data_IF_959761284346
#
_entry.id   IF_959761284346
#
_cell.length_a   1.000
_cell.length_b   1.000
_cell.length_c   1.000
_cell.angle_alpha   90.00
_cell.angle_beta   90.00
_cell.angle_gamma   90.00
#
_symmetry.space_group_name_H-M   'P 1'
#
loop_
_entity.id
_entity.type
_entity.pdbx_description
1 polymer ?
#
# COMPACT_ATOMS: atom_id res chain seq x y z
N UNK A 1 -10.43 31.72 1.83
CA UNK A 1 -9.54 30.90 1.56
C UNK A 1 -10.01 29.71 3.02
N UNK A 2 -10.89 28.24 2.87
CA UNK A 2 -10.90 27.00 3.71
C UNK A 2 -10.34 26.51 4.09
N UNK A 3 -9.26 26.23 5.41
CA UNK A 3 -9.02 25.51 5.95
C UNK A 3 -9.32 24.16 5.31
N UNK A 4 -8.86 23.67 4.32
CA UNK A 4 -9.10 21.89 4.33
C UNK A 4 -9.48 21.13 5.48
N UNK A 5 -10.37 21.06 5.73
CA UNK A 5 -10.61 19.52 6.86
C UNK A 5 -9.68 18.82 6.71
N UNK A 6 -8.78 18.47 7.92
CA UNK A 6 -8.00 17.48 7.93
C UNK A 6 -8.52 16.34 8.08
N UNK A 7 -8.64 15.29 7.13
CA UNK A 7 -9.00 14.36 6.99
C UNK A 7 -8.63 12.80 8.17
N UNK A 8 -9.37 13.73 9.31
CA UNK A 8 -8.81 12.29 10.29
C UNK A 8 -9.00 11.15 10.13
N UNK A 9 -8.08 10.34 8.94
CA UNK A 9 -8.43 9.07 9.05
C UNK A 9 -8.73 8.40 10.47
N UNK A 10 -10.45 8.51 11.02
CA UNK A 10 -10.62 8.34 12.31
C UNK A 10 -9.99 8.25 13.20
N UNK A 11 -9.35 8.88 13.95
CA UNK A 11 -8.58 8.40 14.88
C UNK A 11 -9.36 7.28 15.59
N UNK A 12 -8.64 6.12 15.67
CA UNK A 12 -9.16 4.95 15.89
C UNK A 12 -9.89 4.88 17.86
N UNK A 13 -11.69 5.57 17.36
CA UNK A 13 -12.12 5.98 17.79
C UNK A 13 -11.94 5.57 19.64
N UNK A 14 -12.58 6.24 20.43
CA UNK A 14 -12.29 6.01 22.25
C UNK A 14 -13.10 4.84 22.74
N UNK A 15 -12.40 3.65 21.92
CA UNK A 15 -13.23 2.25 22.77
C UNK A 15 -11.92 2.16 23.97
N UNK A 16 -12.49 2.13 25.56
CA UNK A 16 -11.58 1.57 26.40
C UNK A 16 -9.94 0.73 25.96
N UNK A 17 -9.24 1.58 26.16
CA UNK A 17 -7.93 0.57 25.60
C UNK A 17 -7.33 -0.20 26.52
N UNK A 18 -7.34 -1.27 26.27
CA UNK A 18 -7.22 -2.53 27.32
C UNK A 18 -5.71 -2.61 27.28
N UNK A 19 -4.96 -2.67 27.98
CA UNK A 19 -3.33 -2.75 28.08
C UNK A 19 -3.02 -3.80 26.53
N UNK A 20 -1.97 -2.81 26.44
CA UNK A 20 -1.83 -3.62 24.72
C UNK A 20 -0.71 -5.22 25.03
N UNK A 21 -0.20 -5.20 26.10
CA UNK A 21 1.06 -5.69 26.74
C UNK A 21 0.64 -7.25 26.80
N UNK A 22 0.91 -8.52 26.52
CA UNK A 22 0.57 -9.92 27.12
C UNK A 22 1.09 -9.82 28.23
N UNK A 23 0.01 -10.35 29.17
CA UNK A 23 0.53 -10.88 30.35
C UNK A 23 -0.06 -12.36 30.79
N UNK A 24 -0.12 -13.19 29.49
CA UNK A 24 -0.42 -14.80 30.07
C UNK A 24 0.68 -15.44 29.80
N UNK A 25 1.83 -14.79 28.74
CA UNK A 25 3.07 -15.55 28.64
C UNK A 25 3.69 -15.57 29.94
N UNK A 26 4.35 -16.72 30.58
CA UNK A 26 5.54 -16.91 30.99
C UNK A 26 6.88 -17.03 30.60
N UNK A 27 7.00 -17.13 29.38
CA UNK A 27 8.26 -16.60 28.68
C UNK A 27 7.96 -16.11 27.22
N UNK A 28 8.97 -15.60 26.77
CA UNK A 28 8.84 -14.41 25.31
C UNK A 28 8.73 -15.95 24.30
N UNK A 29 7.74 -16.38 23.45
CA UNK A 29 8.49 -17.15 22.38
C UNK A 29 9.17 -16.66 21.59
N UNK A 30 10.00 -17.44 20.97
CA UNK A 30 11.31 -17.33 19.61
C UNK A 30 10.45 -16.89 18.63
N UNK A 31 10.05 -15.39 18.33
CA UNK A 31 9.35 -14.45 16.88
C UNK A 31 10.68 -14.25 16.28
N UNK A 32 10.59 -13.85 14.93
CA UNK A 32 10.86 -12.90 14.31
C UNK A 32 10.12 -12.35 13.47
N UNK A 33 10.57 -10.46 13.32
CA UNK A 33 9.94 -9.98 12.87
C UNK A 33 10.52 -10.10 11.09
N UNK A 34 9.40 -9.95 10.08
CA UNK A 34 10.06 -9.73 8.72
C UNK A 34 9.30 -8.57 8.21
N UNK A 35 10.46 -7.15 8.52
CA UNK A 35 10.17 -5.97 8.28
C UNK A 35 10.65 -5.48 6.92
N UNK A 36 11.49 -5.96 6.60
CA UNK A 36 12.42 -5.57 5.30
C UNK A 36 11.08 -6.14 3.87
N UNK A 37 10.52 -5.05 3.31
CA UNK A 37 9.11 -5.07 2.24
C UNK A 37 10.45 -5.58 0.80
N UNK A 38 9.50 -6.14 0.33
CA UNK A 38 9.68 -6.91 -0.89
C UNK A 38 8.56 -7.00 -1.98
N UNK A 39 8.27 -6.32 -3.09
CA UNK A 39 7.22 -6.26 -3.60
C UNK A 39 6.32 -8.07 -4.05
N UNK A 40 8.46 -8.45 -4.81
CA UNK A 40 7.61 -10.05 -5.43
C UNK A 40 7.42 -10.81 -4.44
N UNK A 41 8.22 -10.56 -3.42
CA UNK A 41 8.03 -12.04 -1.97
C UNK A 41 6.46 -11.10 -1.35
N UNK A 42 5.80 -10.15 -1.37
CA UNK A 42 4.82 -9.70 -1.26
C UNK A 42 3.26 -10.16 -2.07
N UNK A 43 3.85 -10.06 -3.70
CA UNK A 43 2.90 -10.98 -4.68
C UNK A 43 2.71 -12.29 -4.32
N UNK A 44 4.10 -13.29 -3.99
CA UNK A 44 4.26 -14.56 -3.90
C UNK A 44 3.42 -14.77 -2.47
N UNK A 45 3.38 -14.37 -1.26
CA UNK A 45 2.76 -14.53 -0.25
C UNK A 45 1.55 -14.26 -0.34
N UNK A 46 0.71 -13.05 -1.03
CA UNK A 46 -0.51 -12.60 -1.52
C UNK A 46 -1.13 -13.83 -1.96
N UNK A 47 -0.45 -14.24 -3.28
CA UNK A 47 -0.76 -15.84 -3.87
C UNK A 47 -0.89 -16.77 -2.97
N UNK A 48 -0.49 -17.09 -2.46
CA UNK A 48 -0.38 -17.81 -1.53
C UNK A 48 -1.20 -18.04 -0.20
N UNK A 49 -1.65 -16.52 0.22
CA UNK A 49 -2.46 -16.63 1.42
C UNK A 49 -1.75 -16.60 2.78
N UNK A 50 -0.44 -16.49 2.51
CA UNK A 50 0.67 -16.29 3.99
C UNK A 50 0.52 -15.06 4.80
N UNK A 51 -0.14 -15.37 5.78
CA UNK A 51 -0.32 -13.96 7.17
C UNK A 51 1.09 -13.08 7.48
N UNK A 52 0.42 -11.98 7.25
CA UNK A 52 1.22 -11.07 8.18
C UNK A 52 1.88 -10.89 9.87
N UNK A 53 0.93 -12.58 10.28
CA UNK A 53 1.12 -12.32 11.60
C UNK A 53 1.91 -13.44 11.61
N UNK A 54 3.00 -13.60 12.28
CA UNK A 54 3.98 -14.96 12.81
C UNK A 54 3.79 -15.56 13.93
N UNK A 55 3.08 -15.07 14.94
CA UNK A 55 3.11 -15.98 16.57
C UNK A 55 1.66 -16.57 16.59
N UNK A 56 0.47 -16.28 15.51
CA UNK A 56 -0.29 -17.34 15.41
C UNK A 56 -0.35 -18.32 14.37
N UNK A 57 -0.21 -19.68 13.78
CA UNK A 57 -0.92 -20.40 13.39
C UNK A 57 -2.38 -19.69 12.90
N UNK A 58 -2.83 -18.91 12.15
CA UNK A 58 -4.08 -18.58 12.02
C UNK A 58 -5.63 -19.05 11.95
N UNK A 59 -5.77 -19.42 12.84
CA UNK A 59 -7.17 -20.29 13.36
C UNK A 59 -8.11 -19.50 13.06
N UNK A 60 -8.98 -19.23 11.78
CA UNK A 60 -9.83 -18.02 11.59
C UNK A 60 -10.41 -18.43 13.30
N UNK A 61 -11.18 -17.85 14.14
CA UNK A 61 -12.02 -17.93 14.82
C UNK A 61 -13.36 -18.08 14.30
N UNK A 62 -14.46 -19.37 14.57
CA UNK A 62 -15.78 -19.82 14.03
C UNK A 62 -16.46 -18.51 13.59
N UNK A 63 -15.96 -17.06 14.08
CA UNK A 63 -17.05 -15.93 14.35
C UNK A 63 -16.12 -14.94 12.90
N UNK A 64 -15.12 -15.44 12.21
CA UNK A 64 -14.01 -14.37 11.12
C UNK A 64 -14.84 -15.10 9.79
N UNK A 65 -15.62 -15.55 9.75
CA UNK A 65 -16.95 -15.83 8.74
C UNK A 65 -17.72 -14.53 8.71
N UNK A 66 -17.73 -13.51 9.56
CA UNK A 66 -18.01 -11.92 9.21
C UNK A 66 -17.32 -10.75 8.75
N UNK A 67 -16.17 -11.26 8.52
CA UNK A 67 -15.04 -9.89 8.63
C UNK A 67 -13.79 -10.64 7.41
N UNK A 68 -14.16 -10.65 6.20
CA UNK A 68 -13.10 -10.23 4.99
C UNK A 68 -12.15 -11.58 4.93
N UNK A 69 -12.39 -11.99 3.68
CA UNK A 69 -11.63 -12.94 3.10
C UNK A 69 -9.72 -11.88 3.24
N UNK A 70 -9.05 -13.12 3.40
CA UNK A 70 -7.59 -12.96 3.78
C UNK A 70 -7.23 -12.24 1.82
N UNK A 71 -6.87 -11.43 1.20
CA UNK A 71 -6.41 -10.84 -0.33
C UNK A 71 -5.61 -12.28 -0.73
N UNK A 72 -6.36 -13.01 -1.28
CA UNK A 72 -5.78 -13.81 -2.53
C UNK A 72 -5.79 -13.49 -3.69
N UNK A 73 -5.47 -13.83 -4.33
CA UNK A 73 -5.74 -13.78 -6.10
C UNK A 73 -7.09 -14.32 -6.25
N UNK A 74 -7.90 -13.05 -6.04
CA UNK A 74 -9.38 -13.65 -6.56
C UNK A 74 -9.23 -13.82 -8.31
N UNK A 75 -9.39 -15.53 -8.47
CA UNK A 75 -9.82 -15.31 -9.12
C UNK A 75 -11.07 -15.16 -10.27
N UNK A 76 -11.74 -14.68 -9.34
CA UNK A 76 -13.46 -14.27 -9.50
C UNK A 76 -13.09 -12.67 -9.97
N UNK A 77 -12.24 -11.89 -9.63
CA UNK A 77 -12.01 -10.75 -9.32
C UNK A 77 -12.15 -10.51 -11.04
N UNK A 78 -13.13 -8.95 -11.77
CA UNK A 78 -13.30 -8.98 -13.12
C UNK A 78 -11.73 -9.09 -13.95
N UNK A 79 -10.48 -8.93 -13.41
CA UNK A 79 -9.33 -9.03 -14.10
C UNK A 79 -8.84 -10.94 -14.55
N UNK A 80 -9.31 -11.49 -13.48
CA UNK A 80 -9.17 -12.80 -13.84
C UNK A 80 -10.29 -14.09 -14.20
N UNK A 81 -11.19 -13.15 -14.30
CA UNK A 81 -12.55 -14.25 -14.75
C UNK A 81 -13.04 -14.20 -16.15
N UNK A 82 -12.15 -13.50 -16.96
CA UNK A 82 -12.67 -13.55 -18.45
C UNK A 82 -11.56 -14.34 -19.48
N UNK A 83 -10.27 -14.19 -19.16
CA UNK A 83 -9.14 -15.27 -19.65
C UNK A 83 -8.19 -15.41 -19.24
N UNK A 84 -8.08 -16.33 -18.36
CA UNK A 84 -6.41 -16.82 -17.77
C UNK A 84 -5.43 -16.89 -18.37
N UNK A 85 -5.16 -17.33 -19.30
CA UNK A 85 -4.55 -17.97 -20.60
C UNK A 85 -3.97 -16.17 -21.40
N UNK A 86 -4.66 -15.19 -21.71
CA UNK A 86 -4.12 -14.10 -22.64
C UNK A 86 -4.33 -12.54 -21.43
N UNK A 87 -2.83 -12.63 -21.55
CA UNK A 87 -3.42 -11.01 -20.72
C UNK A 87 -3.96 -9.73 -21.07
N UNK A 88 -4.07 -8.76 -20.10
CA UNK A 88 -5.57 -8.04 -20.30
C UNK A 88 -4.77 -6.92 -20.63
N UNK A 89 -5.50 -6.56 -22.14
CA UNK A 89 -5.50 -5.22 -22.91
C UNK A 89 -6.24 -4.45 -22.72
N UNK A 90 -5.95 -3.15 -22.67
CA UNK A 90 -6.81 -2.38 -23.31
C UNK A 90 -6.67 -1.41 -24.31
N UNK A 91 -7.70 -0.87 -25.17
CA UNK A 91 -8.01 -0.54 -25.96
C UNK A 91 -7.82 1.12 -25.53
N UNK A 92 -6.84 2.02 -26.63
CA UNK A 92 -6.42 3.27 -26.88
C UNK A 92 -6.84 3.98 -28.17
N UNK A 93 -7.77 4.53 -28.20
CA UNK A 93 -8.05 5.25 -29.48
C UNK A 93 -7.30 6.56 -29.66
N UNK A 94 -6.37 6.10 -30.71
CA UNK A 94 -5.64 7.61 -30.75
C UNK A 94 -6.03 8.87 -32.32
N UNK A 95 -6.83 8.50 -32.26
CA UNK A 95 -7.47 9.96 -33.10
C UNK A 95 -8.00 10.78 -32.25
N UNK A 96 -7.95 10.88 -31.30
CA UNK A 96 -8.45 12.01 -30.22
C UNK A 96 -7.34 12.82 -29.91
N UNK A 97 -5.90 12.60 -29.83
CA UNK A 97 -4.90 13.08 -29.54
C UNK A 97 -4.52 13.88 -30.62
N UNK A 98 -4.02 13.80 -31.98
CA UNK A 98 -3.74 14.51 -33.15
C UNK A 98 -3.48 14.21 -34.23
N UNK A 99 -3.71 14.54 -35.41
CA UNK A 99 -3.90 14.65 -36.85
C UNK A 99 -2.65 13.24 -37.22
N UNK A 100 -2.61 12.22 -37.53
CA UNK A 100 -2.44 11.00 -38.10
C UNK A 100 -2.13 9.64 -37.54
N UNK A 101 -3.85 9.09 -36.81
CA UNK A 101 -3.51 7.77 -37.04
C UNK A 101 -5.19 7.50 -36.51
N UNK A 102 -5.90 7.14 -37.29
CA UNK A 102 -7.02 6.51 -37.27
C UNK A 102 -7.30 4.97 -36.97
N UNK A 103 -6.36 4.94 -35.85
CA UNK A 103 -5.98 3.61 -34.89
C UNK A 103 -5.95 3.48 -33.65
N UNK A 104 -6.70 2.30 -33.43
CA UNK A 104 -7.42 1.88 -31.76
C UNK A 104 -6.10 0.95 -31.61
N UNK A 105 -5.27 1.33 -30.06
CA UNK A 105 -3.95 0.63 -30.59
C UNK A 105 -4.34 -0.41 -28.74
N UNK A 106 -3.71 -1.31 -28.73
CA UNK A 106 -3.53 -2.25 -27.70
C UNK A 106 -2.52 -1.98 -27.02
N UNK A 107 -2.96 -2.11 -25.43
CA UNK A 107 -1.96 -1.96 -24.45
C UNK A 107 -2.22 -2.80 -23.41
N UNK A 108 -1.00 -3.78 -22.93
CA UNK A 108 -1.12 -4.60 -22.08
C UNK A 108 -1.09 -3.92 -20.67
N UNK A 109 -1.90 -4.63 -19.45
CA UNK A 109 -2.33 -3.88 -18.02
C UNK A 109 -2.04 -5.09 -17.73
N UNK A 110 -0.98 -4.56 -16.10
CA UNK A 110 -0.40 -5.28 -15.35
C UNK A 110 -1.05 -5.04 -13.76
N UNK A 111 -0.92 -5.96 -13.12
CA UNK A 111 -0.94 -5.76 -11.60
C UNK A 111 -0.02 -5.91 -10.87
N UNK A 112 0.70 -4.57 -10.10
CA UNK A 112 1.73 -5.16 -8.66
C UNK A 112 1.10 -5.38 -7.43
N UNK A 113 1.61 -6.00 -6.85
CA UNK A 113 1.28 -6.08 -5.54
C UNK A 113 2.27 -4.68 -5.00
N UNK A 114 0.90 -3.89 -3.96
CA UNK A 114 1.32 -2.69 -3.41
C UNK A 114 1.20 -2.95 -2.18
N UNK A 115 2.30 -2.58 -1.31
CA UNK A 115 2.59 -2.77 0.41
C UNK A 115 1.56 -1.64 1.11
N UNK A 116 0.27 -1.96 1.94
CA UNK A 116 -0.32 -1.16 2.60
C UNK A 116 0.60 -0.28 3.36
N UNK A 117 1.24 -0.97 4.44
CA UNK A 117 2.27 0.06 5.61
C UNK A 117 3.34 -0.35 4.80
N UNK A 118 3.51 0.52 4.25
CA UNK A 118 5.15 -0.15 3.21
C UNK A 118 6.33 0.15 4.28
N UNK A 119 7.41 -0.60 4.47
CA UNK A 119 8.39 -1.23 4.95
C UNK A 119 9.76 -0.15 5.48
N UNK A 120 10.12 0.41 3.69
CA UNK A 120 11.07 1.11 3.83
C UNK A 120 10.68 2.85 4.26
N UNK A 121 9.17 3.31 3.21
CA UNK A 121 8.70 4.43 3.71
C UNK A 121 7.93 4.69 5.02
N UNK A 122 7.29 3.65 5.51
CA UNK A 122 6.63 4.35 6.90
C UNK A 122 7.43 3.21 8.23
N UNK A 123 7.55 2.16 7.89
CA UNK A 123 8.06 1.89 8.97
C UNK A 123 9.40 1.55 9.33
N UNK A 124 10.69 1.98 8.14
CA UNK A 124 12.07 1.95 9.02
C UNK A 124 12.03 3.57 9.32
N UNK A 125 12.81 3.83 10.74
CA UNK A 125 12.93 4.56 11.06
C UNK A 125 11.90 5.24 12.08
N UNK A 126 10.30 4.68 12.02
CA UNK A 126 9.55 4.74 13.21
C UNK A 126 9.58 4.17 14.20
N UNK A 127 9.55 5.25 15.58
CA UNK A 127 9.68 4.99 16.71
C UNK A 127 8.48 3.75 17.22
N UNK A 128 7.24 3.66 16.58
CA UNK A 128 6.95 2.27 16.74
C UNK A 128 7.33 0.94 16.96
N UNK A 129 8.37 1.13 15.90
CA UNK A 129 9.58 -0.29 16.17
C UNK A 129 9.97 -0.64 17.38
N UNK A 130 10.00 0.17 18.40
CA UNK A 130 10.52 0.39 19.80
C UNK A 130 9.86 -1.05 20.49
N UNK A 131 8.47 -1.17 19.84
CA UNK A 131 7.23 -1.99 20.49
C UNK A 131 7.44 -3.00 19.74
N UNK A 132 7.69 -3.21 18.42
CA UNK A 132 7.63 -4.25 17.34
C UNK A 132 8.94 -4.79 17.75
N UNK A 133 9.86 -4.41 17.98
CA UNK A 133 11.29 -5.17 18.34
C UNK A 133 11.88 -5.68 19.36
N UNK A 134 12.39 -6.69 19.10
CA UNK A 134 13.34 -7.20 20.66
C UNK A 134 14.41 -6.75 20.67
N UNK A 135 15.20 -5.94 22.16
CA UNK A 135 16.44 -5.22 22.18
C UNK A 135 17.35 -6.17 21.82
N UNK A 136 18.41 -5.98 20.92
CA UNK A 136 19.89 -6.47 20.91
C UNK A 136 18.95 -7.37 19.60
N UNK A 137 18.08 -7.96 18.96
CA UNK A 137 17.49 -8.92 18.17
C UNK A 137 18.50 -8.53 16.73
N UNK A 138 18.64 -9.35 16.20
CA UNK A 138 18.76 -9.59 15.13
C UNK A 138 18.20 -8.77 13.89
N UNK A 139 18.98 -7.53 13.35
CA UNK A 139 19.01 -6.61 13.10
C UNK A 139 18.74 -6.51 11.63
N UNK A 140 18.97 -7.61 10.67
CA UNK A 140 18.95 -8.06 9.05
C UNK A 140 17.39 -7.95 8.97
N UNK A 141 15.96 -8.06 9.88
CA UNK A 141 14.82 -8.55 9.69
C UNK A 141 14.41 -7.10 10.19
N UNK A 142 14.91 -6.11 11.03
CA UNK A 142 14.48 -5.06 11.96
C UNK A 142 14.77 -3.83 10.66
N UNK A 143 15.63 -3.82 9.89
CA UNK A 143 15.99 -2.42 9.20
C UNK A 143 17.12 -2.03 9.61
N UNK A 144 17.52 -2.75 10.28
CA UNK A 144 18.87 -2.28 11.51
C UNK A 144 18.36 -1.98 12.52
N UNK A 145 17.22 -1.95 13.07
CA UNK A 145 16.84 -1.48 14.44
C UNK A 145 17.32 -2.66 15.63
N UNK A 146 18.00 -1.90 16.80
CA UNK A 146 18.28 -2.87 17.75
C UNK A 146 17.85 -2.23 19.19
N UNK A 147 16.85 -0.70 19.22
CA UNK A 147 16.85 -0.44 20.63
C UNK A 147 15.54 -0.69 20.90
N UNK A 148 14.75 -1.50 20.49
CA UNK A 148 13.46 -2.00 20.86
C UNK A 148 13.50 -2.22 22.67
N UNK A 149 12.29 -1.95 22.80
CA UNK A 149 11.66 -2.13 24.06
C UNK A 149 11.25 -3.62 25.25
N UNK A 150 10.45 -4.47 23.84
CA UNK A 150 10.23 -5.21 23.89
C UNK A 150 10.81 -6.60 24.04
N UNK A 151 10.57 -7.51 25.36
CA UNK A 151 11.49 -9.01 25.79
C UNK A 151 11.44 -10.09 24.59
N UNK A 152 10.34 -9.67 23.29
CA UNK A 152 10.36 -10.64 22.13
C UNK A 152 9.85 -9.82 20.70
N UNK A 153 10.33 -10.40 20.04
CA UNK A 153 9.97 -9.63 18.38
C UNK A 153 8.43 -9.72 18.42
N UNK A 154 7.77 -9.04 17.55
CA UNK A 154 5.82 -9.22 17.47
C UNK A 154 5.70 -10.23 16.55
N UNK A 155 6.69 -10.98 15.81
CA UNK A 155 6.21 -11.56 14.53
C UNK A 155 5.47 -10.54 13.41
N UNK A 156 5.72 -9.80 13.60
CA UNK A 156 5.07 -9.16 12.05
C UNK A 156 5.88 -9.14 10.81
N UNK A 157 5.35 -9.85 9.66
CA UNK A 157 5.51 -9.63 8.51
C UNK A 157 5.06 -8.88 7.52
N UNK A 158 5.54 -7.58 6.93
CA UNK A 158 4.97 -6.76 6.12
C UNK A 158 4.88 -6.99 4.50
N UNK A 159 5.53 -8.23 4.39
CA UNK A 159 5.50 -8.83 3.06
C UNK A 159 4.41 -9.99 3.07
N UNK A 160 3.13 -10.22 4.45
CA UNK A 160 2.15 -10.96 4.45
C UNK A 160 1.13 -10.47 3.51
N UNK A 161 -0.12 -11.61 3.40
CA UNK A 161 -1.21 -10.86 2.34
C UNK A 161 -2.08 -9.45 2.89
N UNK A 162 -2.27 -9.78 4.38
CA UNK A 162 -3.42 -9.14 4.61
C UNK A 162 -3.04 -7.28 4.69
N UNK A 163 -1.46 -7.37 4.02
CA UNK A 163 -0.62 -5.82 3.99
C UNK A 163 -0.58 -5.67 2.42
N UNK A 164 -1.03 -6.57 1.66
CA UNK A 164 -1.31 -6.22 0.59
C UNK A 164 -2.35 -6.26 -0.01
N UNK A 165 -2.60 -5.04 -1.72
CA UNK A 165 -3.02 -5.14 -2.60
C UNK A 165 -2.35 -5.02 -3.65
N UNK A 166 -3.48 -5.84 -4.66
CA UNK A 166 -2.86 -5.53 -6.37
C UNK A 166 -3.73 -4.42 -6.84
N UNK A 167 -2.78 -3.73 -7.70
CA UNK A 167 -3.12 -2.39 -7.82
C UNK A 167 -2.46 -2.33 -10.01
N UNK A 168 -3.20 -1.56 -10.77
CA UNK A 168 -3.11 -1.61 -11.86
C UNK A 168 -2.00 -0.26 -11.71
N UNK A 169 -0.84 -0.69 -12.48
CA UNK A 169 0.31 0.17 -12.91
C UNK A 169 0.74 0.13 -14.21
N UNK A 170 1.97 1.08 -14.19
CA UNK A 170 3.18 1.50 -15.80
C UNK A 170 3.71 0.22 -16.04
N UNK A 171 4.04 -0.60 -15.46
CA UNK A 171 4.93 -2.00 -15.65
C UNK A 171 4.54 -2.53 -16.79
N UNK A 172 3.40 -2.88 -17.29
CA UNK A 172 3.21 -3.79 -18.60
C UNK A 172 3.91 -2.89 -19.80
N UNK A 173 3.49 -1.46 -19.33
CA UNK A 173 3.77 -0.19 -20.68
C UNK A 173 5.41 0.67 -20.16
N UNK A 174 5.78 0.43 -19.55
CA UNK A 174 7.17 0.78 -18.80
C UNK A 174 7.77 0.34 -19.11
N UNK A 175 9.08 0.52 -19.05
CA UNK A 175 10.84 0.04 -18.88
C UNK A 175 10.90 -0.82 -17.32
N UNK A 176 10.17 -1.77 -17.26
CA UNK A 176 10.27 -2.88 -15.76
C UNK A 176 10.63 -3.84 -16.57
N UNK A 177 10.67 -5.28 -15.96
CA UNK A 177 11.27 -6.26 -16.91
C UNK A 177 9.74 -7.20 -17.56
N UNK A 178 10.08 -6.91 -18.34
CA UNK A 178 8.78 -7.91 -19.84
C UNK A 178 7.67 -6.80 -19.92
N UNK A 179 8.26 -5.43 -19.80
CA UNK A 179 6.94 -4.34 -20.39
C UNK A 179 7.42 -3.45 -21.30
N UNK A 180 6.54 -2.94 -22.65
CA UNK A 180 6.49 -2.86 -23.84
C UNK A 180 7.44 -1.84 -23.84
N UNK A 181 8.04 -0.94 -23.31
CA UNK A 181 9.19 0.41 -22.74
C UNK A 181 8.18 1.58 -23.43
N UNK A 182 6.65 1.76 -23.84
CA UNK A 182 6.40 2.55 -24.78
C UNK A 182 5.83 3.81 -23.75
N UNK A 183 6.06 3.81 -22.47
CA UNK A 183 5.74 4.91 -21.51
C UNK A 183 6.81 5.82 -21.24
N UNK A 184 6.45 7.31 -21.73
CA UNK A 184 7.19 7.90 -21.29
C UNK A 184 6.46 9.28 -20.63
N UNK A 185 6.86 9.47 -19.01
CA UNK A 185 7.01 11.02 -18.45
C UNK A 185 7.73 12.35 -19.18
N UNK A 186 7.47 13.04 -19.39
CA UNK A 186 7.92 14.25 -20.07
C UNK A 186 8.90 14.69 -18.95
N UNK A 187 8.48 14.75 -17.96
CA UNK A 187 9.22 15.69 -16.73
C UNK A 187 9.86 14.77 -15.80
N UNK A 188 9.98 12.93 -15.92
CA UNK A 188 10.98 12.34 -14.86
C UNK A 188 12.69 12.36 -15.21
N UNK A 189 13.24 12.79 -14.52
CA UNK A 189 14.56 12.04 -14.45
C UNK A 189 14.47 10.77 -14.84
N UNK A 190 15.89 10.47 -15.01
CA UNK A 190 16.01 8.86 -15.19
C UNK A 190 15.83 8.57 -13.54
N UNK A 191 14.82 7.08 -13.16
CA UNK A 191 15.24 6.46 -11.72
C UNK A 191 16.81 5.77 -11.53
N UNK A 192 17.20 5.90 -11.19
CA UNK A 192 19.04 5.51 -10.77
C UNK A 192 18.44 4.12 -10.44
N UNK A 193 17.39 3.92 -9.52
CA UNK A 193 17.30 2.57 -8.90
C UNK A 193 16.38 1.72 -9.59
N UNK A 194 16.48 0.82 -10.33
CA UNK A 194 16.85 -0.64 -10.33
C UNK A 194 17.46 -1.28 -11.53
N UNK A 195 18.59 -1.60 -11.44
CA UNK A 195 19.23 -2.62 -11.93
C UNK A 195 18.84 -3.80 -12.01
N UNK A 196 17.74 -3.97 -13.16
CA UNK A 196 17.59 -5.27 -13.70
C UNK A 196 17.90 -5.09 -15.08
N UNK A 197 18.64 -5.62 -15.25
CA UNK A 197 19.39 -6.26 -16.57
C UNK A 197 18.76 -6.05 -18.06
N UNK A 198 18.88 -5.01 -18.33
CA UNK A 198 17.77 -4.16 -19.35
C UNK A 198 18.37 -4.77 -20.92
N UNK A 199 16.64 -5.23 -21.51
CA UNK A 199 16.63 -5.04 -22.85
C UNK A 199 16.70 -4.09 -23.18
N UNK A 200 18.00 -3.29 -24.01
CA UNK A 200 17.84 -2.30 -24.64
C UNK A 200 17.18 -1.99 -25.65
N UNK A 201 16.51 -0.97 -25.29
CA UNK A 201 15.45 -0.20 -26.42
C UNK A 201 15.93 -0.35 -27.73
N UNK A 202 17.81 -0.17 -27.98
CA UNK A 202 18.20 -0.49 -29.09
C UNK A 202 17.93 -2.07 -29.85
N UNK A 203 17.63 -2.72 -29.11
CA UNK A 203 17.63 -4.16 -29.53
C UNK A 203 16.23 -4.74 -30.15
N UNK A 204 14.99 -3.54 -30.26
CA UNK A 204 13.83 -3.63 -31.06
C UNK A 204 13.90 -2.63 -32.29
N UNK A 205 13.32 -3.32 -33.18
CA UNK A 205 13.36 -2.15 -34.31
C UNK A 205 12.47 -0.88 -34.12
N UNK A 206 13.69 0.67 -34.11
CA UNK A 206 13.15 1.67 -33.72
C UNK A 206 11.32 1.85 -34.34
N UNK A 207 11.21 1.61 -35.64
CA UNK A 207 10.42 2.18 -36.52
C UNK A 207 8.84 1.42 -36.01
N UNK A 208 8.84 -0.20 -35.30
CA UNK A 208 7.72 -0.58 -34.66
C UNK A 208 6.86 0.36 -33.17
N UNK A 209 7.87 0.51 -32.73
CA UNK A 209 6.96 1.34 -31.17
C UNK A 209 7.02 2.91 -31.17
N UNK A 210 8.04 3.84 -32.17
CA UNK A 210 7.43 5.19 -32.03
C UNK A 210 6.18 5.26 -32.40
N UNK A 211 4.79 4.41 -32.91
CA UNK A 211 3.82 5.07 -33.08
C UNK A 211 3.29 4.50 -32.09
N UNK A 212 3.20 3.41 -30.57
CA UNK A 212 2.84 3.09 -29.87
C UNK A 212 3.24 3.77 -28.39
N UNK A 213 3.94 4.67 -28.62
CA UNK A 213 4.54 5.83 -27.66
C UNK A 213 3.61 6.21 -26.91
N UNK A 214 3.41 5.98 -25.75
CA UNK A 214 2.29 6.96 -24.85
C UNK A 214 3.49 7.63 -24.01
N UNK A 215 3.09 9.06 -24.65
CA UNK A 215 4.10 10.06 -24.38
C UNK A 215 3.05 11.15 -23.78
N UNK A 216 3.05 11.48 -22.32
CA UNK A 216 2.75 12.64 -21.40
C UNK A 216 3.72 13.06 -19.90
N UNK A 217 2.22 14.16 -20.03
CA UNK A 217 3.00 15.06 -18.30
C UNK A 217 2.38 14.56 -17.19
N UNK A 218 3.09 13.77 -16.92
CA UNK A 218 3.00 13.15 -15.33
C UNK A 218 2.05 13.94 -14.70
N UNK A 219 0.33 13.25 -14.10
CA UNK A 219 -0.41 14.13 -13.02
C UNK A 219 -1.11 14.67 -13.84
N UNK A 220 -1.47 15.35 -15.19
CA UNK A 220 -1.75 15.88 -15.89
C UNK A 220 -3.05 15.08 -16.34
N UNK A 221 -4.51 15.58 -16.04
CA UNK A 221 -5.44 15.01 -16.31
C UNK A 221 -6.03 15.47 -17.53
N UNK A 222 -5.73 15.11 -18.36
CA UNK A 222 -6.39 15.68 -19.70
C UNK A 222 -6.99 14.33 -20.56
N UNK A 223 -7.77 15.05 -21.65
CA UNK A 223 -8.35 14.27 -22.65
C UNK A 223 -7.37 14.07 -24.02
N UNK A 224 -6.58 15.19 -24.17
CA UNK A 224 -5.40 14.81 -24.63
C UNK A 224 -4.12 14.42 -24.53
N UNK A 225 -3.86 13.79 -23.07
CA UNK A 225 -3.30 12.85 -22.53
C UNK A 225 -2.93 11.20 -22.70
N UNK A 226 -2.28 10.55 -23.25
CA UNK A 226 -2.30 9.48 -23.70
C UNK A 226 -2.42 8.18 -22.55
N UNK A 227 -1.31 8.91 -21.70
CA UNK A 227 -0.81 8.02 -20.30
C UNK A 227 -1.91 8.53 -19.54
N UNK A 228 -2.61 9.38 -19.39
CA UNK A 228 -3.88 9.69 -18.42
C UNK A 228 -4.90 8.37 -19.09
N UNK A 229 -5.38 8.54 -20.43
CA UNK A 229 -6.23 7.31 -21.26
C UNK A 229 -5.57 6.02 -20.59
N UNK A 230 -4.58 5.80 -20.55
CA UNK A 230 -3.83 4.48 -19.81
C UNK A 230 -4.34 4.19 -18.76
N UNK A 231 -3.75 5.19 -18.03
CA UNK A 231 -3.93 5.24 -16.36
C UNK A 231 -5.55 4.84 -15.72
N UNK A 232 -6.47 5.65 -16.63
CA UNK A 232 -8.12 6.20 -16.54
C UNK A 232 -9.05 4.14 -16.96
N UNK A 233 -8.45 4.00 -18.17
CA UNK A 233 -8.93 2.47 -18.15
C UNK A 233 -8.26 1.53 -17.63
N UNK A 234 -7.10 1.60 -17.42
CA UNK A 234 -6.53 0.34 -15.85
C UNK A 234 -7.37 0.65 -14.81
N UNK A 235 -7.57 1.46 -14.31
CA UNK A 235 -8.30 1.57 -13.57
C UNK A 235 -9.83 1.56 -13.35
N UNK A 236 -10.25 1.52 -14.43
CA UNK A 236 -11.57 0.83 -14.83
C UNK A 236 -11.53 -0.14 -15.05
N UNK A 237 -10.73 -0.73 -16.10
CA UNK A 237 -10.80 -2.31 -15.55
C UNK A 237 -10.49 -3.45 -14.74
N UNK A 238 -9.57 -2.21 -13.50
CA UNK A 238 -9.42 -3.23 -11.96
C UNK A 238 -10.96 -2.83 -11.14
N UNK A 239 -11.99 -2.38 -12.05
CA UNK A 239 -13.09 -1.94 -10.76
C UNK A 239 -13.16 -0.51 -10.35
N UNK A 240 -12.45 -0.27 -10.65
CA UNK A 240 -11.68 1.59 -9.73
C UNK A 240 -10.49 0.97 -8.76
N UNK A 241 -9.83 0.54 -8.89
CA UNK A 241 -8.70 0.47 -7.75
C UNK A 241 -7.63 1.76 -8.24
N UNK A 242 -7.38 1.96 -7.50
CA UNK A 242 -6.20 3.27 -8.16
C UNK A 242 -5.13 3.03 -8.69
N UNK A 243 -4.54 3.90 -9.45
CA UNK A 243 -3.52 4.11 -10.27
C UNK A 243 -2.17 3.93 -9.49
N UNK A 244 -1.45 2.66 -8.95
CA UNK A 244 0.12 2.61 -9.13
C UNK A 244 1.22 2.72 -9.61
N UNK A 245 1.76 4.04 -8.99
CA UNK A 245 3.29 4.24 -9.63
C UNK A 245 4.02 4.39 -7.84
N UNK A 246 5.24 4.42 -8.25
CA UNK A 246 6.36 4.50 -6.86
C UNK A 246 5.94 6.50 -6.33
N UNK A 247 5.81 6.38 -5.41
CA UNK A 247 4.98 7.52 -4.56
C UNK A 247 5.59 7.26 -3.08
N UNK A 248 6.64 8.44 -2.65
CA UNK A 248 6.75 8.38 -1.00
C UNK A 248 5.49 9.18 -0.57
N UNK A 249 4.82 10.00 -0.79
CA UNK A 249 3.69 11.18 -0.01
C UNK A 249 2.85 9.75 0.49
N UNK A 250 2.01 9.07 0.06
CA UNK A 250 1.82 8.10 0.25
C UNK A 250 1.75 7.53 2.11
N UNK A 251 2.87 7.12 2.25
CA UNK A 251 3.77 6.76 3.77
C UNK A 251 3.93 8.03 4.41
N UNK A 252 3.74 9.29 3.64
CA UNK A 252 4.47 10.22 4.70
C UNK A 252 3.28 10.97 5.11
N UNK A 253 2.32 11.10 4.92
CA UNK A 253 0.73 11.73 4.75
C UNK A 253 0.08 11.00 5.96
N UNK A 254 0.23 9.59 5.81
CA UNK A 254 -1.29 8.61 6.02
C UNK A 254 -0.54 7.91 7.16
N UNK A 255 0.19 6.90 6.60
CA UNK A 255 0.67 5.72 7.18
C UNK A 255 1.51 6.17 8.38
N UNK A 256 2.28 7.10 8.04
CA UNK A 256 3.16 7.58 9.11
C UNK A 256 2.07 8.19 10.61
N UNK A 257 1.43 8.87 9.71
CA UNK A 257 0.05 9.23 10.78
C UNK A 257 -0.41 8.14 11.86
N UNK A 258 -0.77 7.27 11.09
CA UNK A 258 -1.22 6.22 11.78
C UNK A 258 -0.44 5.46 12.56
N UNK A 259 0.30 5.29 12.04
CA UNK A 259 1.94 4.55 13.04
C UNK A 259 1.93 5.28 14.25
N UNK A 260 2.21 6.73 14.33
CA UNK A 260 1.84 7.59 15.65
C UNK A 260 1.38 7.43 16.26
N UNK A 261 -0.10 7.38 15.95
CA UNK A 261 -1.47 7.53 16.53
C UNK A 261 -1.07 5.87 17.11
N UNK A 262 -0.97 5.10 16.66
CA UNK A 262 -0.72 3.53 17.28
C UNK A 262 0.14 3.93 18.68
N UNK A 263 1.29 4.26 17.93
CA UNK A 263 2.93 4.11 18.95
C UNK A 263 2.56 5.32 20.44
N UNK A 264 2.18 6.37 20.08
CA UNK A 264 1.21 7.13 21.20
C UNK A 264 0.79 6.47 21.48
N UNK A 265 -0.64 5.51 21.28
CA UNK A 265 -1.07 4.64 22.15
C UNK A 265 -0.83 3.83 23.12
N UNK A 266 0.13 3.04 22.96
CA UNK A 266 1.10 2.21 23.20
C UNK A 266 1.81 2.90 24.35
N UNK A 267 2.50 4.02 23.56
CA UNK A 267 2.96 4.17 25.02
C UNK A 267 2.98 5.07 26.10
N UNK A 268 1.16 5.40 25.88
CA UNK A 268 0.56 5.72 27.21
C UNK A 268 0.04 4.51 28.69
N UNK A 269 1.06 3.32 28.06
CA UNK A 269 0.56 1.97 28.37
C UNK A 269 2.32 2.03 28.52
N UNK A 270 3.36 2.35 27.98
CA UNK A 270 4.69 2.40 27.77
C UNK A 270 4.78 3.14 29.36
N UNK A 271 4.86 3.05 30.75
CA UNK A 271 5.52 4.12 31.12
C UNK A 271 5.95 3.59 32.34
N UNK A 272 7.58 3.33 32.10
CA UNK A 272 8.56 3.45 33.73
C UNK A 272 8.65 3.95 34.71
N UNK A 273 7.50 4.90 35.02
CA UNK A 273 7.14 5.65 35.88
C UNK A 273 5.41 5.35 36.07
N UNK A 274 4.48 5.21 35.49
CA UNK A 274 3.03 5.25 35.91
C UNK A 274 2.58 3.94 35.40
N UNK A 275 3.02 2.73 35.92
CA UNK A 275 2.14 1.91 35.92
C UNK A 275 0.88 1.50 36.62
N UNK A 276 0.30 2.66 37.12
CA UNK A 276 -0.79 2.94 38.02
C UNK A 276 -2.47 2.36 36.89
N UNK A 277 -1.99 2.15 35.50
CA UNK A 277 -3.76 2.05 34.91
C UNK A 277 -4.02 0.25 34.80
N UNK A 278 -2.54 -0.55 35.03
CA UNK A 278 -3.10 -2.14 34.77
C UNK A 278 -2.24 -2.81 35.87
N UNK A 279 -3.11 -3.48 36.86
CA UNK A 279 -2.64 -4.15 37.89
C UNK A 279 -1.75 -5.06 37.31
N UNK A 280 -1.91 -5.92 36.28
CA UNK A 280 -0.92 -6.97 35.84
C UNK A 280 0.59 -6.41 35.08
N UNK A 281 0.35 -5.00 34.93
CA UNK A 281 1.94 -4.70 34.09
C UNK A 281 2.50 -4.35 35.93
N UNK A 282 1.81 -3.96 36.66
CA UNK A 282 2.60 -3.75 38.43
C UNK A 282 3.14 -4.75 38.53
N UNK A 283 1.93 -6.11 39.03
CA UNK A 283 2.29 -6.98 39.47
C UNK A 283 4.08 -7.91 38.75
N UNK A 284 4.24 -7.49 37.50
CA UNK A 284 5.54 -7.66 36.74
C UNK A 284 6.25 -6.92 36.63
N UNK A 285 6.44 -5.62 37.28
CA UNK A 285 7.82 -4.64 37.47
C UNK A 285 9.07 -4.93 37.25
N UNK A 286 9.09 -5.54 37.96
CA UNK A 286 10.48 -6.78 38.58
C UNK A 286 10.61 -7.01 37.32
N UNK A 287 10.26 -8.23 36.24
CA UNK A 287 10.54 -8.66 35.56
C UNK A 287 10.51 -8.05 33.85
N UNK A 288 10.04 -6.79 33.97
CA UNK A 288 9.72 -5.71 32.83
C UNK A 288 11.40 -4.91 33.21
N UNK A 289 11.73 -4.63 33.96
CA UNK A 289 12.87 -3.88 34.22
C UNK A 289 14.35 -5.06 34.17
N UNK A 290 14.17 -6.36 34.08
CA UNK A 290 15.10 -7.30 33.73
C UNK A 290 14.71 -7.62 32.57
N UNK A 291 13.41 -7.67 31.50
CA UNK A 291 13.41 -8.41 30.22
C UNK A 291 13.20 -7.95 29.82
N UNK A 292 12.84 -6.63 29.41
CA UNK A 292 11.91 -5.73 28.93
C UNK A 292 10.45 -5.50 28.94
N UNK A 293 9.77 -4.46 28.12
CA UNK A 293 8.24 -4.70 28.64
C UNK A 293 7.87 -5.94 27.67
N UNK A 294 6.91 -6.13 28.51
CA UNK A 294 6.07 -7.73 27.92
C UNK A 294 5.12 -7.55 26.21
N UNK A 295 5.67 -7.97 25.23
CA UNK A 295 5.46 -7.82 24.00
C UNK A 295 4.25 -7.32 24.20
N UNK A 296 3.09 -6.47 22.67
CA UNK A 296 2.40 -6.07 22.74
C UNK A 296 2.24 -6.93 21.30
N UNK A 297 1.66 -8.46 21.27
CA UNK A 297 1.83 -9.06 20.32
C UNK A 297 0.03 -8.46 19.29
N UNK A 298 -0.98 -8.01 20.57
CA UNK A 298 -2.35 -7.18 19.72
C UNK A 298 -2.00 -6.51 18.79
N UNK A 299 -0.45 -5.78 18.84
CA UNK A 299 -0.25 -4.37 17.58
C UNK A 299 -0.39 -5.21 16.32
N UNK A 300 -0.02 -6.55 15.62
CA UNK A 300 -0.02 -7.48 14.53
C UNK A 300 -1.44 -7.37 13.97
N UNK A 301 -2.11 -7.28 14.98
CA UNK A 301 -3.91 -7.46 14.83
C UNK A 301 -4.32 -6.19 14.31
N UNK A 302 -3.65 -5.05 14.96
CA UNK A 302 -4.45 -3.32 14.82
C UNK A 302 -3.81 -3.42 13.39
N UNK A 303 -2.28 -3.64 12.93
CA UNK A 303 -1.25 -3.00 11.71
C UNK A 303 -2.75 -3.84 10.89
N UNK A 304 -2.41 -5.49 10.89
CA UNK A 304 -3.87 -5.53 9.71
C UNK A 304 -5.12 -5.26 9.90
N UNK A 305 -5.89 -4.53 10.79
CA UNK A 305 -6.66 -3.60 10.79
C UNK A 305 -6.20 -2.26 9.93
N UNK A 306 -5.73 -1.48 10.27
CA UNK A 306 -5.10 -0.12 9.33
C UNK A 306 -4.66 -0.91 8.45
N UNK A 307 -4.04 -1.74 7.51
CA UNK A 307 -3.95 -2.44 6.07
C UNK A 307 -5.22 -2.63 5.44
N UNK A 308 -6.75 -3.02 6.14
CA UNK A 308 -7.35 -3.22 5.83
C UNK A 308 -8.36 -2.46 5.76
N UNK A 309 -8.58 -1.13 6.35
CA UNK A 309 -8.70 0.15 6.31
C UNK A 309 -8.13 0.80 5.26
N UNK A 310 -6.84 1.59 4.82
CA UNK A 310 -6.30 1.20 3.71
C UNK A 310 -6.41 0.64 2.40
N UNK A 311 -6.49 -0.35 2.16
CA UNK A 311 -7.07 -0.97 0.93
C UNK A 311 -8.50 -0.69 0.67
N UNK A 312 -9.31 0.26 1.56
CA UNK A 312 -10.67 0.20 1.43
C UNK A 312 -10.45 1.63 0.54
N UNK A 313 -9.04 2.36 0.86
CA UNK A 313 -9.28 3.87 0.48
C UNK A 313 -8.73 3.77 -0.82
N UNK A 314 -7.86 2.55 -1.44
CA UNK A 314 -7.11 2.27 -2.34
C UNK A 314 -7.94 1.29 -3.88
N UNK A 315 -9.28 0.31 -3.12
CA UNK A 315 -9.84 -0.26 -3.82
C UNK A 315 -11.27 0.57 -3.95
N UNK A 316 -11.91 1.29 -3.09
CA UNK A 316 -13.21 1.46 -3.32
C UNK A 316 -13.73 1.53 -4.61
N UNK A 317 -14.87 1.26 -5.02
CA UNK A 317 -15.61 1.45 -6.21
C UNK A 317 -16.08 2.35 -5.82
N UNK A 318 -16.11 3.37 -7.68
CA UNK A 318 -17.45 4.09 -7.53
C UNK A 318 -17.09 5.35 -6.67
N UNK A 319 -16.01 5.91 -6.66
CA UNK A 319 -15.14 6.93 -6.08
C UNK A 319 -15.07 7.86 -5.38
N UNK A 320 -15.18 6.94 -4.49
CA UNK A 320 -14.69 7.12 -2.68
C UNK A 320 -13.54 7.34 -2.20
N UNK A 321 -12.33 7.56 -2.83
CA UNK A 321 -11.22 7.91 -3.22
C UNK A 321 -10.96 8.86 -2.09
N UNK A 322 -10.52 9.15 -1.37
CA UNK A 322 -9.60 10.19 0.20
C UNK A 322 -8.81 11.20 -0.51
N UNK A 323 -9.44 12.31 -0.76
CA UNK A 323 -8.51 13.56 -1.92
C UNK A 323 -7.00 13.26 -1.60
N UNK A 324 -6.20 13.15 0.19
CA UNK A 324 -5.35 12.98 0.33
C UNK A 324 -4.72 11.31 0.48
N UNK A 325 -5.38 9.85 0.14
CA UNK A 325 -4.83 8.76 0.12
C UNK A 325 -4.74 8.79 -1.18
N UNK A 326 -3.66 8.83 -2.27
CA UNK A 326 -3.37 8.32 -3.19
C UNK A 326 -1.67 7.69 -3.62
N UNK A 327 -2.42 7.03 -4.67
CA UNK A 327 -0.99 5.49 -4.74
C UNK A 327 -0.34 6.17 -6.00
N UNK A 328 -0.43 7.17 -6.39
CA UNK A 328 0.58 8.03 -7.80
C UNK A 328 0.00 9.54 -8.13
N UNK A 329 0.93 10.24 -8.83
CA UNK A 329 0.53 11.36 -8.85
C UNK A 329 -0.61 11.61 -9.94
N UNK A 330 -0.81 10.69 -11.15
CA UNK A 330 -2.22 10.57 -11.64
C UNK A 330 -3.46 10.43 -10.40
N UNK A 331 -3.52 9.70 -9.43
CA UNK A 331 -4.34 10.07 -8.52
C UNK A 331 -4.68 11.23 -8.15
N UNK A 332 -3.54 11.92 -7.37
CA UNK A 332 -3.27 12.85 -6.64
C UNK A 332 -4.31 14.13 -7.61
N UNK A 333 -3.76 14.07 -8.75
CA UNK A 333 -4.20 15.03 -9.71
C UNK A 333 -5.53 14.92 -10.05
N UNK A 334 -6.14 13.70 -10.30
CA UNK A 334 -7.93 13.33 -10.69
C UNK A 334 -8.62 13.70 -9.16
N UNK A 335 -8.53 13.15 -7.82
CA UNK A 335 -8.86 13.50 -6.98
C UNK A 335 -9.02 15.38 -7.17
N UNK A 336 -7.87 15.77 -7.08
CA UNK A 336 -8.02 17.40 -7.10
C UNK A 336 -8.72 18.38 -8.02
N UNK A 337 -8.68 17.37 -9.34
CA UNK A 337 -9.37 17.98 -10.32
C UNK A 337 -10.93 17.47 -9.66
N UNK A 338 -11.50 16.36 -9.33
CA UNK A 338 -12.72 15.95 -9.41
C UNK A 338 -13.57 16.48 -7.79
N UNK A 339 -12.77 17.04 -6.87
CA UNK A 339 -13.00 18.07 -5.94
C UNK A 339 -13.16 19.13 -6.22
N UNK A 340 -12.82 19.92 -7.47
CA UNK A 340 -12.47 21.51 -8.00
C UNK A 340 -14.45 20.96 -8.34
N UNK A 341 -14.28 19.98 -9.41
CA UNK A 341 -15.81 19.57 -10.11
C UNK A 341 -16.92 19.61 -9.60
N UNK A 342 -16.98 18.96 -8.29
CA UNK A 342 -17.90 18.58 -7.17
C UNK A 342 -18.56 20.14 -7.30
N UNK A 343 -17.60 20.60 -6.75
CA UNK A 343 -18.07 22.67 -6.60
C UNK A 343 -18.54 23.27 -7.37
N UNK A 344 -18.52 22.88 -8.57
CA UNK A 344 -18.80 23.79 -9.77
C UNK A 344 -19.44 22.94 -11.14
N UNK A 345 -21.18 22.75 -11.29
CA UNK A 345 -21.66 22.06 -11.94
C UNK A 345 -21.39 22.69 -13.73
N UNK A 346 -20.54 21.76 -14.14
CA UNK A 346 -19.66 22.07 -15.14
C UNK A 346 -19.63 20.95 -16.10
N UNK A 347 -19.38 20.92 -17.47
CA UNK A 347 -19.28 19.96 -18.92
C UNK A 347 -17.65 19.31 -18.60
N UNK A 348 -16.78 19.62 -17.55
CA UNK A 348 -15.47 18.83 -17.49
C UNK A 348 -16.18 18.08 -16.34
N UNK A 349 -16.91 18.59 -14.91
CA UNK A 349 -17.35 17.23 -14.03
C UNK A 349 -18.06 16.61 -14.95
N UNK A 350 -18.86 16.55 -15.87
CA UNK A 350 -19.62 15.33 -16.37
C UNK A 350 -18.72 14.40 -16.66
N UNK A 351 -17.14 14.80 -17.40
CA UNK A 351 -16.20 14.08 -17.64
C UNK A 351 -15.65 13.17 -16.95
N UNK A 352 -15.48 13.67 -15.44
CA UNK A 352 -14.82 13.48 -14.28
C UNK A 352 -15.87 12.51 -13.71
N UNK A 353 -17.29 12.60 -13.59
CA UNK A 353 -18.16 11.59 -12.81
C UNK A 353 -19.39 11.03 -13.88
N UNK A 354 -18.50 10.90 -14.89
CA UNK A 354 -19.54 9.43 -15.52
C UNK A 354 -18.20 8.47 -15.00
N UNK A 355 -18.79 8.10 -13.77
CA UNK A 355 -17.58 6.52 -13.33
C UNK A 355 -19.33 6.51 -12.93
#
# INVERSE_FOLDING_TARGET
>A
MQIGEAVGIAMITDVEFDCPFDHELKKPPELKNELVGKGAKLATNMNNGTSTNSYKKFTPSVESNKKGKIPQQDTKHNFYRKRSDKGRCLDIDFSQFAKGGDEVKHFPVSCSAHHLIPSQESLKDHDILEYMCKEGAGTKNNHGFADGKVWSDIGYNTNGSENGVYLPGSYAVGGGKGGLKVWYSLDDEPDEEHDTEYIDADKLPEKEYKDYMLAGEKGKISTSNPCWHYVSKATDLMGGAQFHDRHLDYSDDIVKEALTALHARIELFDITEKANACAKCEEKRKKIDEAGLPTPYSLVKRLGLLSNKLSGYLTATGGNWKPNVYTSKWMQSYMKEVGKASNKDTEAAKLYIKR
#
